data_IF_433110541232
#
_entry.id   IF_433110541232
#
_cell.length_a   1.000
_cell.length_b   1.000
_cell.length_c   1.000
_cell.angle_alpha   90.00
_cell.angle_beta   90.00
_cell.angle_gamma   90.00
#
_symmetry.space_group_name_H-M   'P 1'
#
loop_
_entity.id
_entity.type
_entity.pdbx_description
1 polymer ?
#
# COMPACT_ATOMS: atom_id res chain seq x y z
N UNK A 1 -10.22 4.74 -33.12
CA UNK A 1 -10.24 3.16 -32.64
C UNK A 1 -11.12 3.07 -31.33
N UNK A 2 -10.96 1.94 -31.53
CA UNK A 2 -12.36 1.35 -30.21
C UNK A 2 -11.87 1.86 -28.84
N UNK A 3 -12.73 1.82 -28.01
CA UNK A 3 -12.52 2.21 -26.28
C UNK A 3 -11.89 0.75 -25.91
N UNK A 4 -12.13 -0.38 -26.43
CA UNK A 4 -11.49 -1.60 -25.96
C UNK A 4 -9.59 -1.77 -26.93
N UNK A 5 -9.47 -0.90 -27.39
CA UNK A 5 -8.24 -1.04 -28.55
C UNK A 5 -7.34 0.13 -27.90
N UNK A 6 -8.16 0.84 -27.44
CA UNK A 6 -7.49 2.38 -26.83
C UNK A 6 -6.87 2.01 -25.24
N UNK A 7 -8.23 1.34 -24.72
CA UNK A 7 -7.28 0.50 -23.21
C UNK A 7 -6.21 -0.01 -23.56
N UNK A 8 -6.51 -1.48 -24.28
CA UNK A 8 -5.17 -2.26 -24.70
C UNK A 8 -3.86 -1.68 -24.55
N UNK A 9 -3.81 -0.60 -25.98
CA UNK A 9 -2.63 0.45 -26.33
C UNK A 9 -2.10 0.93 -25.16
N UNK A 10 -3.02 1.56 -23.97
CA UNK A 10 -2.65 2.71 -23.23
C UNK A 10 -2.18 1.76 -21.77
N UNK A 11 -2.81 0.65 -21.48
CA UNK A 11 -2.06 -0.08 -20.78
C UNK A 11 -0.62 -0.84 -21.09
N UNK A 12 -0.77 -1.28 -22.27
CA UNK A 12 0.79 -1.83 -22.71
C UNK A 12 1.90 -0.26 -22.41
N UNK A 13 1.40 0.90 -22.86
CA UNK A 13 2.18 2.03 -22.55
C UNK A 13 2.84 1.97 -21.54
N UNK A 14 1.53 1.71 -20.21
CA UNK A 14 2.44 2.35 -18.52
C UNK A 14 3.14 0.82 -18.67
N UNK A 15 2.87 -0.74 -18.69
CA UNK A 15 3.62 -1.29 -18.82
C UNK A 15 5.40 -1.13 -19.21
N UNK A 16 5.49 -0.78 -20.52
CA UNK A 16 6.47 -0.63 -21.29
C UNK A 16 7.20 0.69 -19.87
N UNK A 17 6.64 1.89 -19.92
CA UNK A 17 6.90 2.58 -19.19
C UNK A 17 7.60 2.43 -17.86
N UNK A 18 6.67 1.36 -16.71
CA UNK A 18 6.79 0.71 -15.89
C UNK A 18 8.29 0.28 -16.13
N UNK A 19 8.11 -0.71 -17.41
CA UNK A 19 9.89 -1.30 -17.54
C UNK A 19 10.96 -0.59 -17.23
N UNK A 20 10.35 0.62 -18.26
CA UNK A 20 11.93 1.02 -19.02
C UNK A 20 12.18 2.52 -17.26
N UNK A 21 11.52 2.65 -16.25
CA UNK A 21 11.60 3.39 -15.12
C UNK A 21 11.43 2.98 -13.90
N UNK A 22 11.32 1.72 -13.57
CA UNK A 22 11.07 1.39 -11.94
C UNK A 22 11.67 0.16 -12.04
N UNK A 23 12.57 -0.35 -12.69
CA UNK A 23 12.93 -2.03 -12.56
C UNK A 23 14.60 -1.48 -11.40
N UNK A 24 15.14 -0.58 -11.51
CA UNK A 24 16.24 -0.41 -10.09
C UNK A 24 15.52 -0.43 -8.72
N UNK A 25 14.12 0.68 -8.44
CA UNK A 25 13.31 0.06 -7.48
C UNK A 25 12.72 -1.11 -7.28
N UNK A 26 12.04 -1.84 -8.07
CA UNK A 26 11.67 -2.83 -8.09
C UNK A 26 12.94 -3.72 -7.64
N UNK A 27 14.01 -3.98 -7.84
CA UNK A 27 15.07 -4.74 -7.46
C UNK A 27 15.53 -3.99 -5.97
N UNK A 28 15.33 -2.94 -5.37
CA UNK A 28 15.94 -2.66 -4.28
C UNK A 28 14.46 -2.96 -3.08
N UNK A 29 13.24 -2.84 -3.62
CA UNK A 29 12.13 -3.54 -2.90
C UNK A 29 12.26 -5.06 -2.89
N UNK A 30 12.80 -5.48 -3.62
CA UNK A 30 13.01 -6.81 -3.43
C UNK A 30 14.19 -7.33 -2.76
N UNK A 31 15.61 -6.61 -2.52
CA UNK A 31 16.31 -6.81 -1.86
C UNK A 31 15.85 -6.37 -0.15
N UNK A 32 14.92 -5.36 -0.01
CA UNK A 32 14.96 -5.18 1.67
C UNK A 32 13.90 -6.52 2.08
N UNK A 33 13.00 -6.96 0.69
CA UNK A 33 11.99 -7.88 1.16
C UNK A 33 12.56 -9.64 1.39
N UNK A 34 13.29 -9.43 0.51
CA UNK A 34 14.07 -10.96 0.57
C UNK A 34 15.57 -10.89 2.04
N UNK A 35 15.57 -9.86 2.39
CA UNK A 35 16.55 -9.46 3.67
C UNK A 35 15.64 -10.10 4.55
N UNK A 36 14.53 -9.40 4.89
CA UNK A 36 13.49 -9.10 5.83
C UNK A 36 12.96 -10.77 5.83
N UNK A 37 12.70 -11.46 4.59
CA UNK A 37 12.48 -13.07 5.15
C UNK A 37 13.73 -13.64 4.93
N UNK A 38 14.94 -13.67 5.12
CA UNK A 38 16.28 -14.26 5.15
C UNK A 38 16.46 -14.31 6.47
N UNK A 39 16.39 -13.35 7.27
CA UNK A 39 16.30 -12.96 8.36
C UNK A 39 15.51 -13.46 9.77
N UNK A 40 14.30 -13.76 8.81
CA UNK A 40 13.19 -14.43 10.25
C UNK A 40 12.30 -13.40 10.42
N UNK A 41 12.21 -12.10 9.69
CA UNK A 41 11.55 -11.20 9.69
C UNK A 41 10.18 -11.18 8.69
N UNK A 42 8.98 -10.43 8.58
CA UNK A 42 7.74 -10.75 7.95
C UNK A 42 7.77 -9.47 7.42
N UNK A 43 7.21 -9.04 5.77
CA UNK A 43 7.31 -7.95 5.11
C UNK A 43 5.56 -7.85 5.26
N UNK A 44 4.93 -6.92 5.90
CA UNK A 44 4.15 -6.67 6.04
C UNK A 44 3.33 -5.56 5.18
N UNK A 45 1.96 -5.96 4.63
CA UNK A 45 1.66 -5.40 3.13
C UNK A 45 -0.03 -4.94 3.91
N UNK A 46 0.49 -3.16 3.61
CA UNK A 46 -1.10 -2.53 3.85
C UNK A 46 -1.65 -1.76 3.05
N UNK A 47 -2.82 -2.05 2.06
CA UNK A 47 -3.47 -0.76 1.60
C UNK A 47 -5.01 -0.64 1.43
N UNK A 48 -5.12 0.61 2.27
CA UNK A 48 -6.77 0.92 2.19
C UNK A 48 -7.46 0.81 1.32
N UNK A 49 -8.78 0.80 1.25
CA UNK A 49 -9.87 0.88 -0.32
C UNK A 49 -9.68 -0.61 -1.26
N UNK A 50 -9.47 -0.35 -2.34
CA UNK A 50 -9.17 -1.73 -3.73
C UNK A 50 -7.33 -1.98 -3.39
N UNK A 51 -6.47 -0.75 -2.96
CA UNK A 51 -5.01 -1.41 -2.75
C UNK A 51 -5.17 -2.60 -1.87
N UNK A 52 -5.73 -3.04 -1.17
CA UNK A 52 -5.92 -4.49 -0.47
C UNK A 52 -5.48 -5.12 -1.47
N UNK A 53 -6.57 -5.37 -2.57
CA UNK A 53 -6.38 -6.61 -3.62
C UNK A 53 -4.24 -6.65 -3.33
N UNK A 54 -3.51 -5.65 -4.09
CA UNK A 54 -2.28 -5.72 -4.21
C UNK A 54 -1.64 -7.09 -3.08
N UNK A 55 -2.40 -6.39 -1.64
CA UNK A 55 -1.42 -7.25 -0.42
C UNK A 55 -1.84 -8.75 -0.40
N UNK A 56 -3.57 -9.16 -1.06
CA UNK A 56 -4.35 -10.58 -1.00
C UNK A 56 -3.13 -11.17 -2.24
N UNK A 57 -2.97 -10.44 -3.57
CA UNK A 57 -2.49 -10.76 -4.31
C UNK A 57 -0.86 -11.48 -4.03
N UNK A 58 0.02 -10.71 -2.89
CA UNK A 58 1.05 -11.15 -2.42
C UNK A 58 0.82 -12.11 -1.23
N UNK A 59 -0.28 -12.36 -0.93
CA UNK A 59 0.20 -13.47 0.68
C UNK A 59 0.13 -14.68 -0.32
N UNK A 60 0.79 -15.14 0.91
CA UNK A 60 1.33 -17.04 0.63
C UNK A 60 0.40 -17.38 0.06
N UNK A 61 0.11 -17.94 -1.34
CA UNK A 61 -0.35 -18.42 -1.89
C UNK A 61 0.58 -19.63 -3.33
N UNK A 62 0.00 -20.51 -4.13
CA UNK A 62 0.91 -21.31 -5.10
C UNK A 62 1.98 -20.88 -5.95
N UNK A 63 2.73 -20.51 -5.81
CA UNK A 63 4.05 -20.29 -6.61
C UNK A 63 4.73 -18.36 -5.69
N UNK A 64 4.10 -17.91 -4.71
CA UNK A 64 4.74 -17.45 -3.55
C UNK A 64 5.60 -17.52 -2.48
N UNK A 65 6.57 -17.15 -1.58
CA UNK A 65 7.26 -17.23 -0.63
C UNK A 65 6.60 -17.07 0.83
N UNK A 66 6.49 -17.46 1.71
CA UNK A 66 6.20 -17.41 3.21
C UNK A 66 7.54 -16.51 3.80
N UNK A 67 6.65 -15.36 4.63
CA UNK A 67 7.21 -14.52 4.76
C UNK A 67 6.36 -13.02 4.94
N UNK A 68 5.43 -13.16 3.53
CA UNK A 68 4.37 -11.59 2.95
C UNK A 68 3.46 -11.95 4.07
N UNK A 69 3.06 -10.66 4.93
CA UNK A 69 1.45 -10.70 5.91
C UNK A 69 1.00 -9.47 5.46
N UNK A 70 0.08 -10.48 4.91
CA UNK A 70 -1.32 -9.44 4.25
C UNK A 70 -2.00 -8.44 5.84
N UNK A 71 -1.48 -7.53 5.87
CA UNK A 71 -2.66 -6.92 7.42
C UNK A 71 -3.52 -6.11 6.98
N UNK A 72 -4.98 -6.79 6.87
CA UNK A 72 -6.35 -5.94 6.23
C UNK A 72 -7.10 -6.03 7.33
N UNK A 73 -7.10 -4.47 7.54
CA UNK A 73 -8.08 -3.36 8.17
C UNK A 73 -9.68 -3.69 7.29
N UNK A 74 -10.40 -4.28 7.81
CA UNK A 74 -12.05 -4.74 7.54
C UNK A 74 -12.40 -3.00 7.32
N UNK A 75 -12.30 -2.53 8.47
CA UNK A 75 -12.84 -0.89 8.24
C UNK A 75 -12.67 0.07 7.62
N UNK A 76 -11.55 -0.24 6.28
CA UNK A 76 -11.05 0.68 5.49
C UNK A 76 -11.08 0.30 4.34
N UNK A 77 -11.30 -1.63 4.27
CA UNK A 77 -11.57 -2.49 2.88
C UNK A 77 -12.51 -3.29 2.49
N UNK A 78 -13.46 -2.63 3.08
CA UNK A 78 -14.24 -3.65 2.72
C UNK A 78 -15.27 -2.65 1.55
N UNK A 79 -15.66 -3.70 0.39
CA UNK A 79 -16.43 -2.82 -0.61
C UNK A 79 -17.33 -3.48 -1.19
N UNK A 80 -18.42 -4.57 0.00
CA UNK A 80 -18.89 -5.60 -0.79
C UNK A 80 -20.36 -4.77 -0.42
N UNK A 81 -20.38 -3.45 0.09
CA UNK A 81 -21.59 -2.87 0.28
C UNK A 81 -21.56 -1.57 0.21
N UNK A 82 -22.21 -1.04 -1.08
CA UNK A 82 -22.01 0.45 -1.14
C UNK A 82 -22.78 1.35 -0.20
N UNK A 83 -24.24 1.12 0.06
CA UNK A 83 -24.82 1.84 1.01
C UNK A 83 -25.21 0.91 1.84
N UNK A 84 -26.07 1.47 3.42
CA UNK A 84 -26.36 1.24 4.22
C UNK A 84 -25.60 0.96 5.67
N UNK A 85 -25.46 0.17 6.32
CA UNK A 85 -24.07 -0.52 7.42
C UNK A 85 -23.30 -1.17 6.47
N UNK A 86 -22.36 -0.70 6.98
CA UNK A 86 -20.95 -0.95 6.56
C UNK A 86 -20.31 -0.33 5.04
N UNK A 87 -21.33 0.21 4.50
CA UNK A 87 -21.46 1.01 3.08
C UNK A 87 -20.08 1.97 3.09
N UNK A 88 -19.32 2.69 1.69
CA UNK A 88 -18.46 3.25 1.35
C UNK A 88 -18.17 4.43 2.23
N UNK A 89 -19.08 4.61 3.17
CA UNK A 89 -19.38 6.42 3.65
C UNK A 89 -18.52 5.98 4.98
N UNK A 90 -17.97 4.88 5.85
CA UNK A 90 -17.36 4.59 6.97
C UNK A 90 -15.84 4.11 6.63
N UNK A 91 -15.67 3.44 5.51
CA UNK A 91 -14.28 3.47 5.29
C UNK A 91 -13.32 4.78 4.29
N UNK A 92 -14.56 5.83 3.94
CA UNK A 92 -14.01 6.89 3.28
C UNK A 92 -13.77 8.19 4.71
N UNK A 93 -13.88 7.74 5.47
CA UNK A 93 -14.16 8.43 6.53
C UNK A 93 -13.12 8.15 7.13
N UNK A 94 -12.68 7.36 7.48
CA UNK A 94 -11.69 6.68 8.54
C UNK A 94 -10.07 6.45 7.19
N UNK A 95 -10.35 6.53 5.99
CA UNK A 95 -8.72 6.66 5.55
C UNK A 95 -8.30 8.40 5.61
N UNK A 96 -9.00 9.04 6.42
CA UNK A 96 -9.23 10.46 6.61
C UNK A 96 -9.28 10.83 8.18
N UNK A 97 -8.85 10.10 9.06
CA UNK A 97 -9.30 9.99 10.36
C UNK A 97 -7.39 9.89 10.63
N UNK A 98 -7.16 10.83 11.50
CA UNK A 98 -5.54 10.69 11.86
C UNK A 98 -6.03 10.56 13.40
N UNK A 99 -4.78 9.85 13.91
CA UNK A 99 -4.64 8.56 14.74
C UNK A 99 -4.59 7.20 14.83
N UNK A 100 -5.96 6.71 13.38
CA UNK A 100 -6.20 5.31 12.85
C UNK A 100 -5.62 4.84 12.96
N UNK A 101 -4.28 5.15 11.90
CA UNK A 101 -3.32 3.82 12.05
C UNK A 101 -2.32 3.82 13.09
N UNK A 102 -2.07 4.18 14.00
CA UNK A 102 -1.62 4.11 14.86
C UNK A 102 -1.98 3.01 16.19
N UNK A 103 -3.42 3.64 15.71
CA UNK A 103 -4.08 2.25 16.62
C UNK A 103 -4.30 0.50 16.12
N UNK A 104 -4.06 0.77 14.70
CA UNK A 104 -4.20 -0.45 13.98
C UNK A 104 -2.62 -1.04 14.10
N UNK A 105 -1.66 0.03 13.88
CA UNK A 105 0.04 -0.50 14.38
C UNK A 105 0.25 -0.79 15.98
N UNK A 106 -0.96 -0.29 16.64
CA UNK A 106 -0.48 -0.97 17.72
C UNK A 106 -0.78 -2.80 18.77
N UNK A 107 -1.95 -2.99 17.35
CA UNK A 107 -2.20 -4.60 17.41
C UNK A 107 -0.74 -5.31 17.17
N UNK A 108 -0.10 -4.83 16.79
CA UNK A 108 1.10 -5.67 15.82
C UNK A 108 2.47 -5.70 17.29
N UNK A 109 3.19 -6.62 17.26
CA UNK A 109 4.76 -6.43 17.40
C UNK A 109 5.26 -6.64 16.36
N UNK A 110 6.36 -5.78 16.41
CA UNK A 110 7.15 -6.12 14.89
C UNK A 110 8.41 -6.15 15.44
N UNK A 111 9.20 -7.01 14.51
CA UNK A 111 10.38 -7.81 15.17
C UNK A 111 11.73 -6.66 14.46
N UNK A 112 13.14 -6.97 14.68
CA UNK A 112 14.10 -5.70 13.90
C UNK A 112 14.49 -6.01 12.44
N UNK A 113 13.69 -7.43 11.62
CA UNK A 113 14.13 -7.58 10.69
C UNK A 113 12.74 -7.35 9.89
N UNK A 114 11.79 -6.80 10.25
CA UNK A 114 10.43 -6.67 9.61
C UNK A 114 10.72 -5.39 8.80
N UNK A 115 9.90 -5.55 7.18
CA UNK A 115 9.87 -4.75 6.61
C UNK A 115 8.22 -4.19 6.51
N UNK A 116 7.88 -3.03 5.52
CA UNK A 116 6.64 -2.72 5.18
C UNK A 116 5.95 -2.35 3.70
N UNK A 117 5.19 -2.96 3.16
CA UNK A 117 5.04 -2.20 1.88
C UNK A 117 3.62 -1.35 1.94
N UNK A 118 3.81 -0.16 1.60
CA UNK A 118 2.10 0.47 1.59
C UNK A 118 1.67 0.79 0.41
N UNK A 119 0.62 0.14 0.06
CA UNK A 119 -0.56 0.77 -1.42
C UNK A 119 -0.89 1.58 -1.49
N UNK A 120 -0.91 2.80 -2.12
CA UNK A 120 -2.08 3.64 -2.44
C UNK A 120 -2.16 3.97 -3.43
N UNK A 121 -2.74 4.53 -4.75
CA UNK A 121 -2.85 4.88 -5.92
C UNK A 121 -2.46 6.91 -5.78
N UNK A 122 -2.93 7.39 -4.80
CA UNK A 122 -2.74 8.71 -4.75
C UNK A 122 -1.46 8.83 -3.44
N UNK A 123 -1.30 8.21 -2.46
CA UNK A 123 -0.70 8.24 -1.68
C UNK A 123 -0.86 9.57 -0.65
N UNK A 124 -2.01 10.30 -0.74
CA UNK A 124 -2.49 12.01 -0.19
C UNK A 124 -3.23 11.60 1.44
N UNK A 125 -3.54 10.79 1.73
CA UNK A 125 -4.48 10.05 2.60
C UNK A 125 -3.73 9.85 4.37
N UNK A 126 -4.26 10.56 4.66
CA UNK A 126 -4.17 10.46 6.80
C UNK A 126 -3.74 9.09 6.64
N UNK A 127 -4.59 8.48 6.75
CA UNK A 127 -4.31 6.98 7.24
C UNK A 127 -2.91 6.18 6.47
N UNK A 128 -2.53 6.35 5.57
CA UNK A 128 -1.47 5.45 4.79
C UNK A 128 -0.15 6.44 4.89
N UNK A 129 -0.10 7.95 5.66
CA UNK A 129 0.24 8.73 5.14
C UNK A 129 1.37 8.40 7.19
N UNK A 130 0.55 8.11 7.63
CA UNK A 130 0.65 8.05 9.36
C UNK A 130 0.44 6.01 9.52
N UNK A 131 0.40 5.49 8.59
CA UNK A 131 1.01 4.23 8.50
C UNK A 131 2.95 3.82 8.18
N UNK A 132 2.96 5.25 7.00
CA UNK A 132 4.29 5.46 6.60
C UNK A 132 5.31 5.66 8.16
N UNK A 133 4.63 6.74 8.75
CA UNK A 133 4.81 7.57 9.46
C UNK A 133 5.31 6.27 10.71
N UNK A 134 4.87 5.93 11.15
CA UNK A 134 4.65 4.96 12.30
C UNK A 134 5.08 3.57 11.92
N UNK A 135 5.14 3.27 10.91
CA UNK A 135 6.08 1.77 10.65
C UNK A 135 7.94 2.54 10.53
N UNK A 136 7.79 4.00 10.61
CA UNK A 136 9.36 4.32 10.29
C UNK A 136 10.21 4.49 11.77
N UNK A 137 9.00 5.11 12.67
CA UNK A 137 9.00 5.55 14.03
C UNK A 137 9.25 4.26 14.58
N UNK A 138 9.17 2.83 14.25
CA UNK A 138 9.29 1.26 15.10
C UNK A 138 10.58 0.61 14.16
N UNK A 139 11.23 2.07 13.26
CA UNK A 139 12.45 1.55 12.80
C UNK A 139 12.46 0.54 11.55
N UNK A 140 11.24 0.08 10.92
CA UNK A 140 11.10 -0.28 10.03
C UNK A 140 11.19 0.46 8.55
N UNK A 141 12.26 -0.63 7.48
CA UNK A 141 12.06 -0.33 6.28
C UNK A 141 10.76 -0.03 5.51
N UNK A 142 10.38 0.75 4.61
CA UNK A 142 9.17 1.65 4.46
C UNK A 142 9.07 1.18 2.69
N UNK A 143 8.47 1.03 1.55
CA UNK A 143 8.67 0.79 0.24
C UNK A 143 7.08 0.97 -0.32
N UNK A 144 6.99 2.09 -0.83
CA UNK A 144 5.81 2.82 -1.35
C UNK A 144 5.53 1.99 -2.93
N UNK A 145 4.09 1.57 -2.95
CA UNK A 145 3.75 1.33 -4.09
C UNK A 145 3.11 2.16 -4.50
N UNK A 146 3.05 3.18 -5.66
CA UNK A 146 1.91 4.32 -5.75
C UNK A 146 1.93 4.96 -7.00
N UNK A 147 0.77 5.52 -7.55
CA UNK A 147 1.06 6.51 -8.70
C UNK A 147 2.18 7.65 -8.49
N UNK A 148 3.06 8.28 -8.53
CA UNK A 148 4.02 8.92 -8.63
C UNK A 148 3.12 10.08 -9.01
N UNK A 149 2.66 10.00 -10.63
CA UNK A 149 1.88 11.15 -10.92
C UNK A 149 0.82 12.19 -10.79
N UNK A 150 -0.14 10.84 -10.04
CA UNK A 150 -1.29 10.94 -9.34
C UNK A 150 -0.98 11.49 -7.94
N UNK A 151 0.33 11.43 -7.28
CA UNK A 151 0.51 11.62 -6.36
C UNK A 151 1.15 13.39 -6.28
N UNK A 152 1.60 13.60 -6.91
CA UNK A 152 2.27 14.92 -7.09
C UNK A 152 1.36 15.78 -7.67
N UNK A 153 0.31 15.74 -8.19
CA UNK A 153 -0.83 16.71 -8.87
C UNK A 153 -1.66 16.87 -7.77
N UNK A 154 -1.85 15.31 -6.61
CA UNK A 154 -2.86 15.50 -5.53
C UNK A 154 -2.92 16.67 -4.44
N UNK A 155 -3.40 17.38 -3.90
CA UNK A 155 -3.03 18.07 -3.16
C UNK A 155 -2.93 16.87 -1.33
N UNK A 156 -1.56 17.16 -0.49
CA UNK A 156 -1.56 16.33 0.72
C UNK A 156 -2.94 16.70 1.59
N UNK A 157 -3.76 15.54 2.30
CA UNK A 157 -4.62 15.33 2.84
C UNK A 157 -4.36 15.61 4.42
N UNK A 158 -3.18 15.21 4.80
CA UNK A 158 -2.70 14.69 6.73
C UNK A 158 -2.14 16.44 6.32
N UNK A 159 -2.50 16.50 8.19
CA UNK A 159 -1.67 17.73 8.87
C UNK A 159 -0.39 17.89 8.77
N UNK A 160 -0.05 17.54 8.51
CA UNK A 160 1.72 17.41 8.61
C UNK A 160 2.42 17.86 7.14
N UNK A 161 1.33 17.86 5.80
CA UNK A 161 1.65 18.41 4.65
C UNK A 161 2.47 17.67 3.96
N UNK A 162 2.46 16.26 4.71
CA UNK A 162 3.51 14.92 3.92
C UNK A 162 2.53 13.94 3.04
N UNK A 163 3.07 13.29 1.93
CA UNK A 163 2.39 12.38 1.40
C UNK A 163 3.14 11.42 1.79
N UNK A 164 2.79 10.10 1.07
CA UNK A 164 3.26 9.08 1.59
C UNK A 164 4.73 8.66 0.35
N UNK A 165 4.88 9.51 -0.34
CA UNK A 165 5.73 9.83 -1.44
C UNK A 165 6.93 10.72 -0.36
#
# INVERSE_FOLDING_TARGET
MSAAEDYYTQTVELLQNLRDTQMDNIDNAAEICSNSIANGGLVFLFGAGHSRMMCEEMTPRQGCYVGFFALVELAVSTHASIVGTNGLRGPLFLEKYEGYAEEILNGFKFGPHDAFILISTSGIRPLIVEMAMGAKERGLPVIAMLSKPHGDQSPPTHLSGKKLM
#
